data_IF_135691067630
#
_entry.id   IF_135691067630
#
_cell.length_a   1.000
_cell.length_b   1.000
_cell.length_c   1.000
_cell.angle_alpha   90.00
_cell.angle_beta   90.00
_cell.angle_gamma   90.00
#
_symmetry.space_group_name_H-M   'P 1'
#
loop_
_entity.id
_entity.type
_entity.pdbx_description
1 polymer ?
#
# COMPACT_ATOMS: atom_id res chain seq x y z
N UNK A 1 -38.50 -13.95 -4.04
CA UNK A 1 -37.29 -14.23 -3.93
C UNK A 1 -36.96 -15.03 -2.86
N UNK A 2 -35.94 -15.84 -3.56
CA UNK A 2 -35.76 -17.30 -2.37
C UNK A 2 -34.84 -17.02 -1.20
N UNK A 3 -35.69 -17.97 -0.53
CA UNK A 3 -35.31 -17.54 1.33
C UNK A 3 -33.78 -17.75 1.56
N UNK A 4 -32.80 -18.41 0.89
CA UNK A 4 -31.43 -18.31 0.99
C UNK A 4 -30.96 -16.71 0.79
N UNK A 5 -31.31 -16.33 -0.08
CA UNK A 5 -30.72 -14.90 -0.43
C UNK A 5 -30.60 -13.85 0.02
N UNK A 6 -31.98 -14.29 0.69
CA UNK A 6 -32.80 -13.25 2.02
C UNK A 6 -31.96 -13.39 3.31
N UNK A 7 -31.66 -14.48 3.66
CA UNK A 7 -30.76 -15.24 4.83
C UNK A 7 -29.86 -14.68 5.00
N UNK A 8 -28.75 -14.63 3.98
CA UNK A 8 -27.95 -13.53 4.05
C UNK A 8 -27.85 -12.05 4.93
N UNK A 9 -28.82 -11.79 5.02
CA UNK A 9 -30.02 -10.50 6.22
C UNK A 9 -29.68 -10.71 7.13
N UNK A 10 -30.19 -12.09 7.68
CA UNK A 10 -31.17 -12.14 9.04
C UNK A 10 -30.24 -12.12 10.32
N UNK A 11 -29.39 -12.33 10.23
CA UNK A 11 -28.45 -12.42 11.58
C UNK A 11 -26.65 -12.41 11.08
N UNK A 12 -26.19 -11.19 11.39
CA UNK A 12 -24.87 -11.24 11.61
C UNK A 12 -23.69 -12.13 10.99
N UNK A 13 -23.48 -11.90 9.16
CA UNK A 13 -22.40 -12.44 9.10
C UNK A 13 -21.81 -13.49 8.67
N UNK A 14 -21.78 -14.27 7.43
CA UNK A 14 -21.18 -15.58 7.12
C UNK A 14 -20.07 -15.76 8.26
N UNK A 15 -20.12 -16.88 8.48
CA UNK A 15 -18.89 -17.17 9.85
C UNK A 15 -17.74 -17.70 8.84
N UNK A 16 -16.76 -16.99 9.02
CA UNK A 16 -15.27 -17.46 8.34
C UNK A 16 -15.25 -18.87 8.87
N UNK A 17 -14.31 -19.31 7.42
CA UNK A 17 -14.26 -21.03 7.23
C UNK A 17 -12.97 -20.90 8.48
N UNK A 18 -12.30 -20.07 8.90
CA UNK A 18 -11.05 -20.16 9.83
C UNK A 18 -11.31 -20.65 11.15
N UNK A 19 -12.76 -19.90 11.52
CA UNK A 19 -13.71 -20.55 13.03
C UNK A 19 -14.17 -21.82 13.08
N UNK A 20 -14.27 -22.89 11.78
CA UNK A 20 -14.86 -24.18 11.81
C UNK A 20 -13.78 -24.97 12.48
N UNK A 21 -12.33 -24.48 13.25
CA UNK A 21 -11.57 -25.69 13.04
C UNK A 21 -10.52 -25.48 14.40
N UNK A 22 -10.99 -24.47 14.99
CA UNK A 22 -10.32 -23.80 16.28
C UNK A 22 -10.46 -24.08 17.58
N UNK A 23 -11.88 -23.41 18.11
CA UNK A 23 -12.42 -23.71 19.52
C UNK A 23 -13.88 -23.69 19.44
N UNK A 24 -14.56 -24.58 20.00
CA UNK A 24 -16.18 -24.55 19.91
C UNK A 24 -16.35 -23.44 20.99
N UNK A 25 -15.39 -22.70 21.82
CA UNK A 25 -15.98 -21.64 22.95
C UNK A 25 -15.61 -20.28 22.36
N UNK A 26 -14.64 -20.13 20.90
CA UNK A 26 -14.28 -18.96 20.60
C UNK A 26 -15.75 -18.03 19.67
N UNK A 27 -15.60 -16.63 20.00
CA UNK A 27 -16.58 -16.01 19.58
C UNK A 27 -16.43 -16.34 17.76
N UNK A 28 -17.75 -15.82 17.01
CA UNK A 28 -18.09 -16.12 15.99
C UNK A 28 -17.11 -15.09 15.03
N UNK A 29 -16.04 -15.48 14.46
CA UNK A 29 -15.77 -14.52 13.28
C UNK A 29 -16.50 -14.35 12.03
N UNK A 30 -16.77 -12.73 11.97
CA UNK A 30 -17.56 -12.69 11.37
C UNK A 30 -17.07 -12.22 9.82
N UNK A 31 -17.06 -12.25 9.16
CA UNK A 31 -16.56 -11.63 7.40
C UNK A 31 -17.19 -9.99 7.67
N UNK A 32 -16.06 -9.33 6.85
CA UNK A 32 -16.19 -7.97 7.13
C UNK A 32 -16.85 -7.50 6.25
N UNK A 33 -17.84 -6.49 6.01
CA UNK A 33 -18.08 -5.91 4.84
C UNK A 33 -18.05 -5.71 3.60
N UNK A 34 -16.96 -5.87 3.42
CA UNK A 34 -15.94 -5.60 2.32
C UNK A 34 -15.97 -7.47 1.51
N UNK A 35 -15.70 -7.67 2.54
CA UNK A 35 -15.81 -9.54 2.09
C UNK A 35 -16.95 -10.10 1.41
N UNK A 36 -18.05 -9.47 2.21
CA UNK A 36 -19.57 -10.14 1.91
C UNK A 36 -19.76 -9.12 0.80
N UNK A 37 -19.37 -7.87 0.40
CA UNK A 37 -19.82 -7.43 -1.21
C UNK A 37 -19.04 -7.87 -1.82
N UNK A 38 -17.42 -8.62 -2.13
CA UNK A 38 -16.79 -9.42 -2.85
C UNK A 38 -17.47 -10.30 -3.77
N UNK A 39 -17.74 -11.65 -1.92
CA UNK A 39 -18.48 -12.87 -2.40
C UNK A 39 -19.84 -12.59 -3.09
N UNK A 40 -20.30 -11.77 -2.87
CA UNK A 40 -22.10 -11.18 -3.48
C UNK A 40 -21.39 -11.00 -4.65
N UNK A 41 -20.80 -10.23 -5.37
CA UNK A 41 -20.25 -9.49 -6.74
C UNK A 41 -19.96 -10.78 -7.37
N UNK A 42 -19.66 -11.45 -6.93
CA UNK A 42 -18.80 -12.37 -7.75
C UNK A 42 -20.02 -13.61 -8.05
N UNK A 43 -20.93 -13.70 -7.01
CA UNK A 43 -22.31 -14.51 -7.38
C UNK A 43 -22.92 -13.94 -7.94
N UNK A 44 -23.22 -12.51 -8.30
CA UNK A 44 -24.05 -12.07 -8.69
C UNK A 44 -23.78 -11.72 -10.24
N UNK A 45 -22.50 -11.93 -10.56
CA UNK A 45 -22.37 -11.72 -11.67
C UNK A 45 -21.98 -13.21 -12.31
N UNK A 46 -21.93 -14.73 -11.58
CA UNK A 46 -22.29 -15.85 -12.24
C UNK A 46 -23.87 -16.32 -12.27
N UNK A 47 -24.75 -15.63 -11.77
CA UNK A 47 -25.98 -15.70 -11.81
C UNK A 47 -26.59 -14.96 -13.16
N UNK A 48 -25.97 -13.36 -13.34
CA UNK A 48 -26.08 -12.72 -14.65
C UNK A 48 -25.78 -13.42 -15.97
N UNK A 49 -24.96 -14.27 -15.69
CA UNK A 49 -24.22 -15.04 -16.88
C UNK A 49 -25.33 -16.01 -16.95
N UNK A 50 -25.65 -16.46 -15.95
CA UNK A 50 -26.98 -17.74 -16.08
C UNK A 50 -28.03 -17.43 -16.72
N UNK A 51 -28.19 -15.49 -16.36
CA UNK A 51 -29.64 -14.70 -17.00
C UNK A 51 -29.44 -15.09 -18.65
N UNK A 52 -28.36 -14.99 -19.00
CA UNK A 52 -28.04 -14.32 -20.43
C UNK A 52 -28.04 -15.25 -21.20
N UNK A 53 -27.38 -16.50 -20.44
CA UNK A 53 -27.73 -18.35 -21.09
C UNK A 53 -29.28 -18.79 -20.69
N UNK A 54 -30.34 -18.26 -20.86
CA UNK A 54 -31.41 -18.58 -20.52
C UNK A 54 -31.57 -19.22 -19.74
N UNK A 55 -30.53 -19.94 -18.53
CA UNK A 55 -30.88 -20.93 -17.39
C UNK A 55 -31.93 -20.51 -16.44
N UNK A 56 -31.67 -19.62 -15.80
CA UNK A 56 -32.66 -18.79 -15.24
C UNK A 56 -33.17 -17.85 -15.92
N UNK A 57 -34.60 -17.22 -15.79
CA UNK A 57 -35.33 -15.87 -15.59
C UNK A 57 -34.36 -14.86 -15.17
N UNK A 58 -34.26 -14.53 -13.79
CA UNK A 58 -34.08 -13.47 -13.45
C UNK A 58 -32.80 -13.84 -12.33
N UNK A 59 -31.92 -12.64 -12.02
CA UNK A 59 -31.10 -13.10 -11.06
C UNK A 59 -31.33 -12.72 -9.54
N UNK A 60 -31.44 -13.79 -8.66
CA UNK A 60 -31.92 -13.65 -7.57
C UNK A 60 -31.11 -12.78 -6.49
N UNK A 61 -30.18 -12.79 -6.89
CA UNK A 61 -28.86 -11.78 -6.16
C UNK A 61 -28.52 -10.18 -6.55
N UNK A 62 -29.45 -9.99 -7.42
CA UNK A 62 -29.69 -8.37 -7.62
C UNK A 62 -30.83 -7.72 -7.00
N UNK A 63 -30.50 -6.50 -6.68
CA UNK A 63 -31.32 -5.56 -5.86
C UNK A 63 -31.06 -5.56 -4.71
N UNK A 64 -30.12 -7.13 -4.08
CA UNK A 64 -29.72 -7.15 -2.78
C UNK A 64 -29.11 -6.28 -1.73
N UNK A 65 -29.43 -5.38 -0.80
CA UNK A 65 -28.84 -4.45 -0.03
C UNK A 65 -27.49 -4.84 0.78
N UNK A 66 -26.36 -4.22 0.37
CA UNK A 66 -25.20 -4.67 1.08
C UNK A 66 -25.49 -3.98 2.30
N UNK A 67 -24.60 -4.83 3.32
CA UNK A 67 -24.14 -4.13 4.45
C UNK A 67 -23.23 -2.64 4.35
N UNK A 68 -23.90 -1.75 5.44
CA UNK A 68 -22.84 -0.44 5.00
C UNK A 68 -21.56 -0.73 5.83
N UNK A 69 -20.38 0.08 5.23
CA UNK A 69 -19.04 0.00 4.78
C UNK A 69 -19.09 0.56 6.51
N UNK A 70 -17.96 0.05 7.52
CA UNK A 70 -17.95 0.99 8.62
C UNK A 70 -16.76 1.83 8.11
N UNK A 71 -16.64 3.27 7.96
CA UNK A 71 -15.64 4.13 7.90
C UNK A 71 -14.23 3.47 7.76
N UNK A 72 -13.87 3.65 6.48
CA UNK A 72 -12.16 3.19 6.52
C UNK A 72 -11.25 3.76 7.27
N UNK A 73 -10.59 3.20 7.74
CA UNK A 73 -9.39 3.68 8.92
C UNK A 73 -8.27 4.48 7.96
N UNK A 74 -8.65 5.76 8.63
CA UNK A 74 -7.44 6.92 7.66
C UNK A 74 -6.45 6.58 7.50
N UNK A 75 -5.50 6.60 6.45
CA UNK A 75 -4.33 6.66 6.53
C UNK A 75 -3.34 7.43 7.56
N UNK A 76 -2.35 7.17 8.13
CA UNK A 76 -1.63 8.22 9.29
C UNK A 76 -0.68 8.52 8.46
N UNK A 77 -0.22 9.80 8.89
CA UNK A 77 0.66 10.72 8.10
C UNK A 77 1.77 11.22 9.18
N UNK A 78 3.43 10.55 9.45
CA UNK A 78 3.84 10.55 10.29
C UNK A 78 4.78 11.91 10.11
N UNK A 79 5.06 12.78 11.02
CA UNK A 79 5.85 13.81 11.04
C UNK A 79 7.09 13.46 10.97
N UNK A 80 8.34 14.15 10.18
CA UNK A 80 9.82 14.18 10.73
C UNK A 80 10.24 13.76 11.56
N UNK A 81 9.73 14.05 13.13
CA UNK A 81 10.49 13.37 14.10
C UNK A 81 9.59 12.16 14.17
N UNK A 82 8.42 12.12 14.41
CA UNK A 82 7.83 10.62 14.31
C UNK A 82 8.39 9.14 13.65
N UNK A 83 8.78 9.87 12.22
CA UNK A 83 9.43 8.85 11.29
C UNK A 83 10.90 8.52 12.02
N UNK A 84 11.97 9.28 12.50
CA UNK A 84 13.28 9.09 12.44
C UNK A 84 12.74 8.33 14.15
N UNK A 85 11.82 8.86 15.10
CA UNK A 85 11.92 8.37 16.32
C UNK A 85 11.40 6.51 16.13
N UNK A 86 10.09 6.60 14.77
CA UNK A 86 10.26 5.28 14.60
C UNK A 86 11.32 4.52 13.61
N UNK A 87 12.12 5.05 12.79
CA UNK A 87 13.60 4.74 12.72
C UNK A 87 14.21 3.91 13.77
N UNK A 88 14.51 4.70 14.63
CA UNK A 88 15.32 4.71 15.75
C UNK A 88 14.91 3.39 16.79
N UNK A 89 13.31 3.44 16.71
CA UNK A 89 12.91 2.16 17.79
C UNK A 89 13.02 1.25 16.85
N UNK A 90 12.99 1.00 15.44
CA UNK A 90 13.19 -0.05 14.46
C UNK A 90 14.34 -1.37 14.89
N UNK A 91 14.31 -2.67 14.71
CA UNK A 91 15.29 -3.32 15.16
C UNK A 91 16.44 -2.92 13.95
N UNK A 92 17.95 -2.98 14.26
CA UNK A 92 18.91 -2.32 13.57
C UNK A 92 18.98 -2.85 12.17
N UNK A 93 18.51 -4.54 11.96
CA UNK A 93 18.84 -5.11 10.49
C UNK A 93 17.72 -5.09 9.88
N UNK A 94 16.50 -4.32 10.07
CA UNK A 94 15.48 -4.04 9.74
C UNK A 94 15.33 -2.47 9.49
N UNK A 95 16.11 -1.85 10.10
CA UNK A 95 15.91 -0.14 9.71
C UNK A 95 16.12 0.72 8.45
N UNK A 96 17.13 0.28 7.70
CA UNK A 96 17.57 0.23 6.27
C UNK A 96 16.03 -0.18 5.23
N UNK A 97 15.76 -1.29 5.61
CA UNK A 97 14.32 -1.37 4.83
C UNK A 97 12.84 -0.66 5.08
N UNK A 98 12.97 0.17 6.95
CA UNK A 98 11.81 0.86 7.39
C UNK A 98 12.23 2.42 6.61
N UNK A 99 13.64 2.66 6.58
CA UNK A 99 14.01 4.22 6.01
C UNK A 99 13.67 4.25 4.49
N UNK A 100 14.11 2.99 4.02
CA UNK A 100 13.88 2.71 2.57
C UNK A 100 12.44 2.69 2.03
N UNK A 101 11.31 2.40 2.59
CA UNK A 101 9.98 2.32 2.54
C UNK A 101 9.30 3.45 2.38
N UNK A 102 10.08 4.29 3.59
CA UNK A 102 9.49 5.70 3.60
C UNK A 102 10.00 6.69 2.19
N UNK A 103 11.58 6.44 2.53
CA UNK A 103 12.32 7.70 1.45
C UNK A 103 11.81 7.91 0.17
N UNK A 104 11.07 6.36 -0.78
CA UNK A 104 10.89 5.96 -1.80
C UNK A 104 9.05 5.35 -2.01
N UNK A 105 8.72 5.72 -1.13
CA UNK A 105 7.03 5.51 -1.29
C UNK A 105 6.72 4.10 -1.99
N UNK A 106 7.79 3.10 -1.72
CA UNK A 106 7.64 1.76 -2.72
C UNK A 106 6.02 0.84 -1.86
N UNK A 107 5.26 -0.36 -2.60
CA UNK A 107 4.48 -1.06 -1.80
C UNK A 107 5.90 -2.36 -0.94
N UNK A 108 5.20 -2.90 0.12
CA UNK A 108 6.10 -3.70 0.93
C UNK A 108 6.49 -4.92 -0.47
N UNK A 109 5.72 -5.19 -1.31
CA UNK A 109 5.88 -6.35 -1.94
C UNK A 109 6.72 -5.77 -2.68
N UNK A 110 7.23 -4.83 -3.68
CA UNK A 110 8.06 -4.13 -4.13
C UNK A 110 9.34 -4.36 -4.05
N UNK A 111 9.36 -3.56 -2.50
CA UNK A 111 10.52 -3.23 -1.99
C UNK A 111 11.76 -4.33 -1.26
N UNK A 112 10.70 -5.19 -0.85
CA UNK A 112 10.94 -6.58 -0.33
C UNK A 112 11.60 -7.68 -1.57
N UNK A 113 11.38 -7.16 -2.69
CA UNK A 113 11.52 -8.07 -3.92
C UNK A 113 12.58 -7.77 -4.49
N UNK A 114 12.98 -6.13 -4.39
CA UNK A 114 13.88 -5.45 -4.44
C UNK A 114 15.75 -6.44 -4.34
N UNK A 115 16.27 -6.65 -6.33
CA UNK A 115 17.64 -6.67 -5.88
C UNK A 115 18.35 -5.48 -6.34
N UNK A 116 19.68 -6.20 -6.30
CA UNK A 116 21.02 -5.46 -6.97
C UNK A 116 20.74 -4.93 -7.88
N UNK A 117 20.48 -5.83 -9.13
CA UNK A 117 20.18 -5.54 -10.82
C UNK A 117 18.92 -4.14 -10.98
N UNK A 118 17.59 -4.53 -9.87
CA UNK A 118 16.96 -3.48 -10.23
C UNK A 118 17.79 -2.31 -9.64
N UNK A 119 18.62 -2.07 -9.42
CA UNK A 119 18.89 -0.48 -9.40
C UNK A 119 20.23 -0.15 -10.12
N UNK A 120 20.10 1.36 -10.18
CA UNK A 120 20.99 2.00 -11.22
C UNK A 120 21.74 3.05 -9.86
N UNK A 121 22.89 2.74 -9.64
CA UNK A 121 23.55 3.21 -8.76
C UNK A 121 24.41 4.39 -9.29
N UNK A 122 24.59 3.97 -10.72
CA UNK A 122 25.71 5.27 -11.84
C UNK A 122 25.09 6.37 -12.23
N UNK A 123 23.88 6.61 -12.24
CA UNK A 123 22.85 7.50 -12.06
C UNK A 123 22.64 8.47 -11.14
N UNK A 124 22.91 9.83 -11.62
CA UNK A 124 22.78 10.83 -10.03
C UNK A 124 20.88 11.93 -10.50
N UNK A 125 20.18 11.18 -9.38
CA UNK A 125 19.96 10.56 -8.17
C UNK A 125 20.10 9.31 -9.17
N UNK A 126 20.59 8.01 -8.12
CA UNK A 126 20.35 6.95 -8.59
C UNK A 126 18.56 6.32 -8.55
N UNK A 127 18.91 5.31 -9.59
CA UNK A 127 17.55 5.33 -9.78
C UNK A 127 17.24 3.85 -9.64
N UNK A 128 15.88 3.61 -9.30
CA UNK A 128 15.61 1.75 -9.06
C UNK A 128 14.11 1.82 -9.95
N UNK A 129 14.67 0.41 -10.60
CA UNK A 129 13.31 0.28 -11.86
C UNK A 129 12.03 -0.70 -11.02
N UNK A 130 11.32 -0.46 -10.83
CA UNK A 130 10.38 -0.91 -9.97
C UNK A 130 9.78 -1.96 -11.00
N UNK A 131 9.85 -2.86 -11.70
CA UNK A 131 9.28 -4.03 -12.82
C UNK A 131 9.18 -5.43 -12.19
N UNK A 132 9.48 -5.96 -10.82
CA UNK A 132 8.57 -6.64 -10.32
C UNK A 132 8.20 -6.55 -8.58
N UNK A 133 7.96 -7.63 -8.43
CA UNK A 133 6.91 -7.96 -7.05
C UNK A 133 7.04 -8.94 -6.50
N UNK A 134 6.58 -9.29 -5.48
CA UNK A 134 6.21 -10.52 -4.49
C UNK A 134 4.65 -10.82 -5.01
N UNK A 135 3.87 -11.75 -5.44
CA UNK A 135 2.67 -12.10 -5.59
C UNK A 135 2.18 -13.41 -4.77
N UNK A 136 1.30 -13.22 -3.95
CA UNK A 136 0.47 -14.90 -3.66
C UNK A 136 0.12 -15.66 -4.60
N UNK A 137 0.60 -16.49 -4.58
CA UNK A 137 -0.24 -17.68 -5.52
C UNK A 137 -0.44 -18.83 -4.71
N UNK A 138 -1.58 -19.72 -4.82
CA UNK A 138 -1.59 -20.66 -3.46
C UNK A 138 -1.23 -20.09 -2.08
N UNK A 139 -0.51 -21.20 -1.14
CA UNK A 139 -0.09 -20.90 -0.21
C UNK A 139 1.25 -20.14 -0.23
N UNK A 140 1.89 -20.06 -1.52
CA UNK A 140 3.20 -20.08 -1.58
C UNK A 140 3.29 -17.88 -2.07
N UNK A 141 4.58 -17.80 -2.46
CA UNK A 141 4.56 -16.71 -3.20
C UNK A 141 5.61 -16.59 -4.42
N UNK A 142 5.65 -15.92 -5.47
CA UNK A 142 6.24 -15.92 -6.36
C UNK A 142 6.62 -14.61 -6.93
N UNK A 143 8.19 -13.99 -8.10
CA UNK A 143 8.21 -13.57 -8.30
C UNK A 143 7.46 -13.28 -9.77
N UNK A 144 6.33 -11.98 -9.62
CA UNK A 144 5.78 -11.56 -11.07
C UNK A 144 6.09 -9.95 -11.54
N UNK A 145 5.43 -9.56 -12.27
CA UNK A 145 4.94 -8.13 -12.83
C UNK A 145 4.33 -7.75 -11.54
N UNK A 146 4.15 -6.41 -11.13
CA UNK A 146 3.45 -5.86 -10.57
C UNK A 146 1.95 -5.65 -10.47
N UNK A 147 1.04 -5.28 -9.50
CA UNK A 147 -0.25 -5.56 -9.86
C UNK A 147 -0.89 -4.55 -10.97
N UNK A 148 -0.27 -3.69 -11.46
CA UNK A 148 -0.68 -3.07 -13.03
C UNK A 148 0.28 -2.67 -13.55
N UNK A 149 0.12 -2.28 -15.19
CA UNK A 149 0.91 -1.43 -15.82
C UNK A 149 1.53 -0.15 -15.29
N UNK A 150 0.64 0.32 -14.60
CA UNK A 150 1.55 1.86 -13.89
C UNK A 150 2.08 1.22 -12.63
N UNK A 151 2.32 0.60 -12.49
CA UNK A 151 3.20 0.49 -10.96
C UNK A 151 4.50 0.05 -11.69
N UNK A 152 5.13 -0.44 -13.06
CA UNK A 152 5.89 -0.56 -13.89
C UNK A 152 6.66 0.93 -13.72
N UNK A 153 7.36 1.49 -13.37
CA UNK A 153 8.20 2.70 -13.00
C UNK A 153 9.53 2.82 -12.47
N UNK A 154 10.09 3.83 -12.78
CA UNK A 154 11.46 4.32 -12.23
C UNK A 154 11.41 4.99 -11.18
N UNK A 155 11.98 4.86 -10.05
CA UNK A 155 11.80 5.82 -8.46
C UNK A 155 13.50 6.44 -8.10
N UNK A 156 13.59 7.85 -8.32
CA UNK A 156 14.74 8.37 -7.97
C UNK A 156 15.15 7.99 -6.60
N UNK A 157 16.04 7.94 -6.09
CA UNK A 157 16.61 7.57 -4.34
C UNK A 157 17.34 9.06 -4.08
N UNK A 158 17.63 9.37 -2.86
CA UNK A 158 18.20 10.21 -2.08
C UNK A 158 19.77 10.12 -2.34
N UNK A 159 20.86 10.57 -2.57
CA UNK A 159 21.91 10.22 -2.12
C UNK A 159 22.17 9.69 -1.03
N UNK A 160 21.69 9.95 0.52
CA UNK A 160 21.95 9.38 1.77
C UNK A 160 22.01 8.06 1.57
N UNK A 161 20.71 7.55 1.37
CA UNK A 161 19.34 6.53 1.24
C UNK A 161 20.45 5.49 0.07
N UNK A 162 21.21 6.59 -1.46
CA UNK A 162 21.58 5.53 -2.12
C UNK A 162 22.64 5.06 -1.56
N UNK A 163 23.31 5.50 -0.62
CA UNK A 163 24.82 4.86 -0.02
C UNK A 163 24.57 3.77 0.86
N UNK A 164 23.69 4.08 2.21
CA UNK A 164 23.06 3.20 2.63
C UNK A 164 22.62 1.31 1.88
N UNK A 165 21.80 1.95 0.64
CA UNK A 165 21.63 0.55 0.61
C UNK A 165 22.88 0.09 -0.56
N UNK A 166 23.71 0.99 -1.55
CA UNK A 166 24.88 0.55 -2.05
C UNK A 166 25.60 -0.18 -1.14
N UNK A 167 25.99 0.20 0.21
CA UNK A 167 26.59 -0.70 1.23
C UNK A 167 25.88 -1.61 1.84
N UNK A 168 24.86 -1.98 1.41
CA UNK A 168 23.57 -3.24 2.35
C UNK A 168 23.75 -4.09 0.75
N UNK A 169 24.14 -3.35 -0.26
CA UNK A 169 24.39 -4.60 -1.27
C UNK A 169 26.18 -5.04 -1.34
N UNK A 170 27.09 -4.26 -1.09
CA UNK A 170 27.78 -4.80 -0.82
C UNK A 170 28.26 -6.71 -0.74
N UNK A 171 29.06 -6.95 -1.60
CA UNK A 171 29.46 -8.64 -1.88
C UNK A 171 28.09 -9.45 -1.90
N UNK A 172 26.87 -8.59 -2.61
CA UNK A 172 25.88 -9.68 -3.09
C UNK A 172 25.85 -9.73 -4.73
N UNK A 173 25.21 -11.06 -4.72
CA UNK A 173 25.08 -11.19 -6.20
C UNK A 173 23.81 -10.21 -7.04
N UNK A 174 23.65 -9.96 -8.19
CA UNK A 174 22.93 -8.98 -8.59
C UNK A 174 21.21 -9.53 -8.82
N UNK A 175 21.39 -10.84 -8.31
CA UNK A 175 19.93 -11.80 -7.92
C UNK A 175 19.71 -11.81 -6.69
N UNK A 176 20.57 -11.70 -5.36
CA UNK A 176 20.47 -11.55 -4.15
C UNK A 176 18.95 -10.69 -4.10
N UNK A 177 18.29 -10.99 -2.60
CA UNK A 177 17.36 -9.59 -2.41
C UNK A 177 18.56 -8.46 -1.52
N UNK A 178 18.09 -7.62 -1.81
CA UNK A 178 18.21 -6.33 -1.12
C UNK A 178 17.99 -6.55 0.43
N UNK A 179 17.24 -6.60 0.63
CA UNK A 179 16.48 -7.02 2.02
C UNK A 179 15.79 -8.61 2.52
N UNK A 180 16.74 -9.31 2.77
CA UNK A 180 16.69 -10.48 3.00
C UNK A 180 16.50 -10.84 3.87
N UNK A 181 15.14 -11.76 4.59
CA UNK A 181 15.36 -12.49 6.09
C UNK A 181 16.79 -12.98 6.40
N UNK A 182 16.84 -13.09 7.72
CA UNK A 182 18.04 -14.45 8.41
C UNK A 182 18.82 -14.66 7.63
N UNK A 183 17.15 -15.99 6.62
CA UNK A 183 17.75 -16.83 5.96
C UNK A 183 18.33 -16.56 4.45
N UNK A 184 18.34 -15.41 3.71
CA UNK A 184 18.81 -15.31 2.92
C UNK A 184 17.50 -14.91 1.75
N UNK A 185 16.24 -15.03 2.70
CA UNK A 185 14.98 -15.67 1.72
C UNK A 185 14.18 -14.61 1.78
N UNK A 186 13.03 -14.28 1.06
CA UNK A 186 11.92 -13.37 1.63
C UNK A 186 11.54 -13.30 2.64
N UNK A 187 11.79 -11.68 3.09
CA UNK A 187 10.95 -10.81 4.19
C UNK A 187 9.35 -11.39 4.75
N UNK A 188 9.20 -12.05 5.61
CA UNK A 188 7.66 -12.80 5.60
C UNK A 188 6.84 -11.20 6.32
N UNK A 189 6.15 -11.07 5.38
CA UNK A 189 5.04 -10.27 5.77
C UNK A 189 4.92 -9.90 7.43
N UNK A 190 4.15 -11.38 7.91
CA UNK A 190 3.33 -11.60 8.88
C UNK A 190 4.37 -11.56 10.21
N UNK A 191 5.74 -12.10 10.04
CA UNK A 191 7.04 -11.98 11.26
C UNK A 191 7.34 -10.67 11.17
N UNK A 192 7.33 -9.68 10.01
CA UNK A 192 8.20 -8.23 9.90
C UNK A 192 7.18 -8.07 11.19
N UNK A 193 5.93 -7.82 10.57
CA UNK A 193 4.89 -6.96 11.39
C UNK A 193 4.48 -7.15 13.32
N UNK A 194 4.41 -8.75 13.17
CA UNK A 194 4.65 -9.13 14.87
C UNK A 194 5.54 -8.68 15.29
N UNK A 195 7.33 -8.94 14.55
CA UNK A 195 8.29 -9.17 15.73
C UNK A 195 8.90 -7.65 15.70
N UNK A 196 8.81 -7.09 14.17
CA UNK A 196 9.49 -5.71 14.26
C UNK A 196 8.50 -4.88 14.10
N UNK A 197 7.69 -4.51 13.15
CA UNK A 197 6.91 -3.57 13.44
C UNK A 197 6.10 -3.01 14.25
N UNK A 198 5.08 -3.98 14.77
CA UNK A 198 4.07 -3.42 16.30
C UNK A 198 5.33 -3.19 17.08
N UNK A 199 6.55 -3.98 17.93
CA UNK A 199 7.40 -3.10 19.15
C UNK A 199 7.71 -1.87 18.59
N UNK A 200 8.16 -1.23 17.64
CA UNK A 200 8.79 -0.55 16.84
C UNK A 200 8.06 0.59 16.80
N UNK A 201 6.93 0.37 17.04
CA UNK A 201 5.34 1.30 16.50
C UNK A 201 5.15 1.76 18.18
N UNK A 202 5.02 0.28 19.26
CA UNK A 202 5.09 0.67 20.80
C UNK A 202 6.17 1.43 21.46
N UNK A 203 7.18 1.15 21.06
CA UNK A 203 8.35 2.31 21.46
C UNK A 203 8.26 3.38 20.77
N UNK A 204 7.74 4.01 19.69
CA UNK A 204 7.93 5.16 19.47
C UNK A 204 7.11 5.68 20.16
N UNK A 205 5.94 4.84 20.37
CA UNK A 205 4.28 5.61 21.36
C UNK A 205 3.66 6.62 20.59
N UNK A 206 4.09 5.42 18.81
CA UNK A 206 3.08 6.58 17.94
C UNK A 206 1.28 6.40 18.52
N UNK A 207 0.42 7.31 18.58
CA UNK A 207 -0.81 6.86 18.05
C UNK A 207 -1.22 7.99 17.22
N UNK A 208 -2.31 7.85 16.00
CA UNK A 208 -2.86 6.63 16.24
C UNK A 208 -1.64 5.49 15.29
N UNK A 209 -1.87 4.32 15.78
CA UNK A 209 -0.53 3.08 15.29
C UNK A 209 -0.68 3.19 13.88
N UNK A 210 0.51 3.75 13.37
CA UNK A 210 0.92 3.29 11.42
C UNK A 210 0.77 1.99 11.39
N UNK A 211 0.42 1.51 9.91
CA UNK A 211 0.73 0.34 9.44
C UNK A 211 2.14 0.80 8.30
N UNK A 212 2.50 -0.39 8.28
CA UNK A 212 3.87 -0.49 7.48
C UNK A 212 3.46 0.21 5.88
N UNK A 213 2.53 0.07 5.03
CA UNK A 213 1.77 0.74 4.38
C UNK A 213 1.90 2.39 4.20
N UNK A 214 1.19 2.59 5.59
CA UNK A 214 1.34 3.86 5.65
C UNK A 214 2.66 4.98 5.68
N UNK A 215 3.91 4.46 5.44
CA UNK A 215 4.98 5.02 5.20
C UNK A 215 4.80 5.72 4.08
N UNK A 216 4.28 5.07 3.03
CA UNK A 216 3.91 5.50 1.58
C UNK A 216 3.06 6.45 1.56
N UNK A 217 2.03 6.73 2.69
CA UNK A 217 1.39 7.46 2.53
C UNK A 217 2.01 8.90 3.05
N UNK A 218 2.79 8.89 4.16
CA UNK A 218 3.77 9.82 4.67
C UNK A 218 4.98 10.10 3.36
N UNK A 219 5.43 9.30 3.05
CA UNK A 219 6.10 9.42 1.76
C UNK A 219 5.56 10.55 0.59
N UNK A 220 4.16 10.37 0.49
CA UNK A 220 3.67 10.80 -0.47
C UNK A 220 2.82 12.39 -0.01
N UNK A 221 2.39 12.64 1.32
CA UNK A 221 2.31 13.76 2.65
C UNK A 221 3.27 14.59 2.20
N UNK A 222 4.78 13.89 2.52
CA UNK A 222 5.84 15.22 2.51
C UNK A 222 6.37 15.46 1.20
N UNK A 223 6.04 14.42 0.38
CA UNK A 223 5.84 15.38 -1.30
C UNK A 223 5.41 16.26 -1.62
N UNK A 224 4.06 16.25 -1.02
CA UNK A 224 2.97 17.34 -1.40
C UNK A 224 3.16 18.55 -0.40
N UNK A 225 3.80 18.27 0.60
CA UNK A 225 3.87 19.67 1.43
C UNK A 225 5.49 20.26 0.98
N UNK A 226 6.67 19.67 0.23
CA UNK A 226 7.68 19.86 -0.52
C UNK A 226 6.90 20.80 -2.35
N UNK A 227 5.38 20.71 -2.09
CA UNK A 227 5.40 21.45 -3.74
C UNK A 227 5.32 20.76 -5.03
N UNK A 228 5.83 19.37 -4.98
CA UNK A 228 6.16 18.19 -5.40
C UNK A 228 4.73 17.92 -6.80
N UNK A 229 4.45 18.54 -7.79
CA UNK A 229 3.41 18.47 -8.60
C UNK A 229 2.44 16.38 -8.38
N UNK A 230 1.17 16.46 -8.09
CA UNK A 230 0.25 15.79 -8.10
C UNK A 230 0.48 14.32 -9.21
N UNK A 231 0.47 15.20 -10.25
CA UNK A 231 0.58 14.11 -11.30
C UNK A 231 2.18 13.59 -11.49
N UNK A 232 3.07 14.11 -10.87
CA UNK A 232 4.45 13.47 -10.57
C UNK A 232 4.57 12.40 -9.42
N UNK A 233 3.82 12.92 -8.39
CA UNK A 233 3.76 11.63 -7.37
C UNK A 233 2.99 10.54 -7.17
N UNK A 234 2.00 10.77 -8.09
CA UNK A 234 0.72 9.61 -8.62
C UNK A 234 1.52 8.75 -9.98
N UNK A 235 2.58 8.93 -10.68
CA UNK A 235 3.49 8.33 -11.56
C UNK A 235 4.31 7.33 -10.29
N UNK A 236 4.97 8.50 -9.77
CA UNK A 236 6.22 7.89 -8.56
C UNK A 236 5.41 6.96 -8.08
N UNK A 237 3.98 7.01 -7.47
CA UNK A 237 3.67 5.89 -6.37
C UNK A 237 3.03 4.46 -7.13
N UNK A 238 2.83 4.57 -8.60
CA UNK A 238 2.23 4.17 -9.16
C UNK A 238 1.07 3.66 -9.23
N UNK A 239 0.02 4.55 -8.90
CA UNK A 239 -1.20 4.32 -8.90
C UNK A 239 -1.89 5.24 -10.30
N UNK A 240 -2.99 3.83 -10.73
CA UNK A 240 -3.43 3.66 -12.01
C UNK A 240 -4.23 4.97 -11.96
N UNK A 241 -5.09 5.13 -11.28
CA UNK A 241 -6.45 6.53 -11.32
C UNK A 241 -5.71 7.27 -10.32
N UNK A 242 -5.73 8.82 -10.96
CA UNK A 242 -5.56 9.94 -9.96
C UNK A 242 -6.10 10.59 -8.95
N UNK A 243 -7.35 9.65 -9.16
CA UNK A 243 -8.83 10.13 -7.96
C UNK A 243 -7.74 9.81 -6.63
N UNK A 244 -7.23 8.22 -6.82
CA UNK A 244 -6.61 7.67 -5.93
C UNK A 244 -5.99 8.69 -5.25
N UNK A 245 -4.84 9.35 -5.53
CA UNK A 245 -3.66 10.68 -5.33
C UNK A 245 -4.82 11.70 -4.40
N UNK A 246 -5.71 12.59 -5.29
CA UNK A 246 -6.51 13.37 -4.90
C UNK A 246 -7.40 12.92 -3.67
N UNK A 247 -8.11 12.33 -3.58
CA UNK A 247 -8.76 12.02 -2.72
C UNK A 247 -8.35 11.36 -1.56
N UNK A 248 -7.21 10.93 -1.70
CA UNK A 248 -6.52 10.47 0.02
C UNK A 248 -5.30 11.84 0.21
N UNK A 249 -5.10 12.45 -0.48
CA UNK A 249 -3.59 13.70 -0.16
C UNK A 249 -4.30 14.83 -0.82
N UNK A 250 -5.16 14.86 -1.62
CA UNK A 250 -5.38 16.31 -2.43
C UNK A 250 -6.08 17.74 -0.90
N UNK A 251 -6.42 17.24 0.28
CA UNK A 251 -6.42 17.95 1.05
C UNK A 251 -5.14 18.55 2.15
N UNK A 252 -3.42 17.87 1.48
CA UNK A 252 -2.22 18.42 2.18
C UNK A 252 -1.96 19.32 1.17
N UNK A 253 -2.44 19.52 0.25
CA UNK A 253 -2.05 20.56 -1.11
C UNK A 253 -1.98 21.75 -0.38
N UNK A 254 -0.60 22.69 -0.31
CA UNK A 254 -0.29 23.89 -0.37
C UNK A 254 -1.77 24.35 -1.23
N UNK A 255 -2.67 25.60 -0.15
CA UNK A 255 -3.84 26.70 -0.51
C UNK A 255 -2.98 26.86 -2.41
N UNK A 256 -3.79 26.30 -3.44
CA UNK A 256 -3.91 26.98 -4.59
C UNK A 256 -3.63 28.10 -4.54
N UNK A 257 -4.61 28.89 -4.28
CA UNK A 257 -5.02 30.46 -4.01
C UNK A 257 -3.79 31.03 -3.86
N UNK A 258 -2.99 30.62 -2.33
CA UNK A 258 -2.12 31.52 -2.03
C UNK A 258 -0.46 31.51 -3.11
N UNK A 259 -0.71 29.85 -3.33
CA UNK A 259 0.57 29.91 -4.48
C UNK A 259 0.33 30.53 -5.86
N UNK A 260 -0.82 30.21 -6.08
CA UNK A 260 -1.54 31.03 -7.77
C UNK A 260 -1.39 32.94 -7.42
N UNK A 261 -1.41 33.72 -6.41
CA UNK A 261 -0.95 34.42 -6.54
C UNK A 261 0.10 34.88 -6.18
N UNK A 262 0.62 34.30 -5.59
CA UNK A 262 2.41 34.82 -5.15
C UNK A 262 3.28 34.15 -6.49
N UNK A 263 3.10 33.51 -7.34
CA UNK A 263 3.50 33.03 -8.41
C UNK A 263 3.28 34.05 -9.42
N UNK A 264 2.07 34.51 -9.58
CA UNK A 264 0.96 35.78 -10.62
C UNK A 264 2.40 37.11 -10.47
N UNK A 265 2.46 37.72 -8.45
CA UNK A 265 3.27 38.75 -8.38
C UNK A 265 4.49 38.48 -8.77
N UNK A 266 5.22 37.39 -8.86
CA UNK A 266 6.61 37.02 -9.45
C UNK A 266 6.41 37.27 -10.79
N UNK A 267 5.67 37.05 -11.17
CA UNK A 267 5.71 37.17 -13.37
C UNK A 267 5.30 38.50 -13.41
N UNK A 268 4.57 39.71 -12.65
CA UNK A 268 3.87 41.10 -12.52
C UNK A 268 5.39 41.55 -12.34
N UNK A 269 6.14 41.30 -11.60
CA UNK A 269 7.33 41.95 -11.18
C UNK A 269 8.57 41.87 -11.97
N UNK A 270 8.42 40.78 -12.69
CA UNK A 270 9.22 40.47 -14.01
C UNK A 270 8.93 41.89 -15.45
N UNK A 271 7.64 41.32 -15.47
CA UNK A 271 7.46 42.82 -16.83
C UNK A 271 7.41 43.85 -16.40
N UNK A 272 7.75 44.75 -15.11
CA UNK A 272 7.83 45.78 -15.20
C UNK A 272 9.15 46.51 -14.58
N UNK A 273 10.00 45.61 -15.48
CA UNK A 273 11.84 45.69 -15.40
C UNK A 273 12.18 45.28 -16.71
#
# INVERSE_FOLDING_TARGET
MEKWVTSLRSRETALSISSRKKDPQAEPVFLSPKTIRNAHGLLSSVLALQVERHVISVNPAYGVAMPRQRRRRQPVFLTVGQLKKLIECTREDCRLLVRFLAGTGLRWSEATQLQPRDIDFSSRPAVIHVSRAWKKQGTGFVVGAPKSPASVRDVSMPDSLSRDVQEACAGKRPDDLVFPSSEGLRMRDSWFHQRIWQPAVTRAGLNPRPRVHDLRHTHASMLIAAGVPLPYIQRRLGHENISTTVDTYGHLAPDAGRVAAAATEAMLARLEK
#
